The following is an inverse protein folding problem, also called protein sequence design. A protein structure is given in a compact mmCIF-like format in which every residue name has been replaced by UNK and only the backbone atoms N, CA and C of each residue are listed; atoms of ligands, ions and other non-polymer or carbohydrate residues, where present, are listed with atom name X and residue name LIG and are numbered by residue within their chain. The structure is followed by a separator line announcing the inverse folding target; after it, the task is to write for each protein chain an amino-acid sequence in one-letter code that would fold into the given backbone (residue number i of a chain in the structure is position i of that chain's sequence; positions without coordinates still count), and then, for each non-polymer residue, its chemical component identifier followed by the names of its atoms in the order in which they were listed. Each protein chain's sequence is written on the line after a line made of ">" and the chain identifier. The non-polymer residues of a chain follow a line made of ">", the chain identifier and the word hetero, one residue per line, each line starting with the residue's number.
data_IF_203153059050
#
_entry.id   IF_203153059050
#
_cell.length_a   1.000
_cell.length_b   1.000
_cell.length_c   1.000
_cell.angle_alpha   90.00
_cell.angle_beta   90.00
_cell.angle_gamma   90.00
#
_symmetry.space_group_name_H-M   'P 1'
#
loop_
_entity.id
_entity.type
_entity.pdbx_description
1 polymer ?
#
# COMPACT_ATOMS: atom_id res chain seq x y z
N UNK A 1 60.03 36.73 -40.36
CA UNK A 1 58.84 36.57 -39.47
C UNK A 1 57.34 35.89 -39.91
N UNK A 2 56.87 34.83 -39.89
CA UNK A 2 55.85 34.29 -39.85
C UNK A 2 55.66 32.54 -39.86
N UNK A 3 55.65 32.46 -38.64
CA UNK A 3 55.75 31.03 -37.67
C UNK A 3 54.34 30.42 -37.90
N UNK A 4 54.31 29.10 -38.75
CA UNK A 4 53.22 28.49 -38.89
C UNK A 4 52.99 27.40 -37.47
N UNK A 5 51.90 27.73 -36.65
CA UNK A 5 51.46 26.81 -35.44
C UNK A 5 50.96 25.53 -36.29
N UNK A 6 51.11 24.36 -36.39
CA UNK A 6 50.39 23.28 -36.34
C UNK A 6 49.26 22.88 -35.15
N UNK A 7 48.30 22.80 -35.47
CA UNK A 7 47.53 22.63 -34.36
C UNK A 7 46.88 21.02 -34.51
N UNK A 8 47.09 20.78 -33.08
CA UNK A 8 47.25 19.13 -33.21
C UNK A 8 45.54 19.25 -32.30
N UNK A 9 44.74 18.42 -33.30
CA UNK A 9 43.19 18.01 -32.71
C UNK A 9 43.48 16.88 -32.05
N UNK A 10 42.89 16.85 -30.57
CA UNK A 10 42.73 15.99 -29.71
C UNK A 10 41.21 15.09 -30.11
N UNK A 11 41.05 14.19 -30.32
CA UNK A 11 39.96 13.68 -30.47
C UNK A 11 39.53 12.57 -29.37
N UNK A 12 38.53 13.58 -28.40
CA UNK A 12 38.05 13.06 -27.44
C UNK A 12 37.15 11.52 -27.74
N UNK A 13 37.57 10.69 -27.19
CA UNK A 13 36.76 9.23 -27.27
C UNK A 13 35.88 9.52 -26.25
N UNK A 14 34.46 9.91 -26.55
CA UNK A 14 33.46 9.94 -24.80
C UNK A 14 33.31 8.40 -24.84
N UNK A 15 33.48 7.95 -23.90
CA UNK A 15 32.66 6.66 -23.25
C UNK A 15 30.90 6.76 -23.05
N UNK A 16 30.70 5.55 -24.31
CA UNK A 16 29.37 5.75 -24.13
C UNK A 16 29.53 4.71 -22.75
N UNK A 17 28.44 5.15 -21.79
CA UNK A 17 28.37 4.01 -20.77
C UNK A 17 27.19 3.49 -20.50
N UNK A 18 27.34 2.11 -20.41
CA UNK A 18 25.39 1.07 -21.03
C UNK A 18 24.50 2.05 -20.13
N UNK A 19 23.40 2.18 -20.78
CA UNK A 19 22.19 2.23 -20.44
C UNK A 19 21.77 1.10 -19.72
N UNK A 20 21.47 0.88 -18.61
CA UNK A 20 20.85 -0.41 -17.97
C UNK A 20 19.55 -0.26 -18.83
N UNK A 21 19.40 -1.06 -19.16
CA UNK A 21 17.99 -1.13 -19.84
C UNK A 21 16.38 -1.70 -19.01
N UNK A 22 16.24 -0.55 -18.69
CA UNK A 22 15.28 -0.82 -17.52
C UNK A 22 13.99 -1.22 -18.54
N UNK A 23 13.66 -2.54 -18.63
CA UNK A 23 12.54 -2.95 -19.36
C UNK A 23 11.02 -2.27 -18.22
N UNK A 24 10.19 -2.33 -19.03
CA UNK A 24 8.40 -2.17 -18.88
C UNK A 24 7.67 -2.57 -19.60
N UNK A 25 7.12 -3.52 -18.92
CA UNK A 25 5.65 -4.28 -19.85
C UNK A 25 4.16 -4.41 -18.35
N UNK A 26 3.20 -3.46 -19.56
CA UNK A 26 1.74 -3.14 -18.64
C UNK A 26 0.96 -4.87 -18.90
N UNK A 27 0.71 -5.30 -17.62
CA UNK A 27 0.41 -6.76 -17.83
C UNK A 27 -1.27 -6.49 -17.72
N UNK A 28 -2.27 -6.88 -18.40
CA UNK A 28 -3.35 -7.10 -18.22
C UNK A 28 -3.68 -8.16 -17.79
N UNK A 29 -4.57 -8.58 -16.74
CA UNK A 29 -5.13 -9.64 -15.96
C UNK A 29 -7.00 -9.06 -15.80
N UNK A 30 -7.66 -10.03 -16.19
CA UNK A 30 -8.94 -9.85 -15.38
C UNK A 30 -9.24 -10.33 -14.19
N UNK A 31 -10.32 -9.85 -13.61
CA UNK A 31 -10.88 -10.46 -12.27
C UNK A 31 -10.79 -12.09 -12.30
N UNK A 32 -10.48 -12.79 -11.54
CA UNK A 32 -10.76 -13.45 -11.00
C UNK A 32 -10.08 -14.72 -12.16
N UNK A 33 -8.28 -14.24 -12.70
CA UNK A 33 -7.96 -15.18 -13.95
C UNK A 33 -6.66 -14.64 -13.42
N UNK A 34 -5.93 -16.15 -14.42
CA UNK A 34 -4.29 -15.71 -14.39
C UNK A 34 -4.07 -15.36 -15.84
N UNK A 35 -2.78 -15.03 -15.76
CA UNK A 35 -2.08 -14.75 -17.00
C UNK A 35 -0.48 -15.32 -16.72
N UNK A 36 -0.13 -15.57 -17.68
CA UNK A 36 1.64 -16.29 -18.07
C UNK A 36 1.95 -15.19 -18.86
N UNK A 37 3.86 -14.66 -18.30
CA UNK A 37 4.36 -14.15 -19.31
C UNK A 37 5.77 -15.22 -19.04
N UNK A 38 6.61 -14.93 -20.16
CA UNK A 38 7.83 -15.84 -20.18
C UNK A 38 8.72 -14.68 -20.89
N UNK A 39 10.19 -14.68 -20.36
CA UNK A 39 10.96 -13.86 -20.07
C UNK A 39 12.29 -14.16 -19.79
N UNK A 40 13.25 -13.69 -20.52
CA UNK A 40 14.82 -13.61 -20.06
C UNK A 40 15.21 -12.58 -19.68
N UNK A 41 15.89 -12.69 -18.87
CA UNK A 41 17.13 -11.71 -17.40
C UNK A 41 18.44 -12.02 -18.32
N UNK A 42 19.15 -10.66 -18.29
CA UNK A 42 20.40 -10.59 -18.04
C UNK A 42 20.93 -9.99 -17.74
N UNK A 43 22.45 -10.31 -16.87
CA UNK A 43 23.50 -9.45 -16.03
C UNK A 43 22.64 -9.09 -14.97
N UNK A 44 22.64 -7.72 -14.91
CA UNK A 44 22.44 -6.53 -13.67
C UNK A 44 21.12 -5.83 -14.04
N UNK A 45 20.68 -6.80 -15.05
CA UNK A 45 19.27 -5.63 -15.76
C UNK A 45 17.97 -6.21 -14.98
N UNK A 46 16.86 -5.93 -14.85
CA UNK A 46 15.36 -5.76 -14.32
C UNK A 46 14.50 -5.47 -15.21
N UNK A 47 13.17 -6.73 -15.22
CA UNK A 47 12.02 -6.41 -15.77
C UNK A 47 10.72 -6.21 -15.15
N UNK A 48 10.56 -4.66 -15.63
CA UNK A 48 9.16 -4.47 -14.42
C UNK A 48 7.95 -4.54 -14.83
N UNK A 49 7.16 -5.93 -14.61
CA UNK A 49 5.57 -5.93 -15.15
C UNK A 49 4.65 -5.32 -14.05
N UNK A 50 3.69 -4.32 -14.40
CA UNK A 50 3.33 -3.27 -14.18
C UNK A 50 1.45 -3.87 -13.86
N UNK A 51 1.04 -4.37 -12.96
CA UNK A 51 -0.21 -5.06 -12.75
C UNK A 51 -1.29 -3.74 -12.19
N UNK A 52 -2.18 -3.17 -12.88
CA UNK A 52 -3.52 -2.00 -12.01
C UNK A 52 -4.50 -3.40 -11.33
N UNK A 53 -4.31 -2.58 -9.77
CA UNK A 53 -4.77 -3.71 -8.82
C UNK A 53 -5.90 -2.72 -7.92
N UNK A 54 -6.72 -3.12 -7.28
CA UNK A 54 -7.45 -2.50 -6.56
C UNK A 54 -7.77 -2.86 -5.14
N UNK A 55 -7.54 -2.33 -4.09
CA UNK A 55 -7.58 -2.64 -2.31
C UNK A 55 -8.61 -3.86 -2.08
N UNK A 56 -8.47 -4.27 -1.81
CA UNK A 56 -8.83 -6.00 -1.04
C UNK A 56 -8.66 -6.85 -2.19
N UNK A 57 -8.04 -7.16 -3.17
CA UNK A 57 -8.06 -7.82 -3.96
C UNK A 57 -6.83 -8.52 -3.58
N UNK A 58 -6.84 -9.79 -4.25
CA UNK A 58 -5.64 -11.04 -3.73
C UNK A 58 -5.42 -11.09 -4.89
N UNK A 59 -3.55 -10.24 -4.85
CA UNK A 59 -2.49 -10.69 -6.09
C UNK A 59 -1.81 -12.08 -5.63
N UNK A 60 -2.17 -12.83 -6.63
CA UNK A 60 -1.08 -13.92 -6.81
C UNK A 60 0.19 -13.79 -7.91
N UNK A 61 1.70 -14.35 -7.55
CA UNK A 61 2.56 -14.19 -8.23
C UNK A 61 3.47 -15.11 -8.41
N UNK A 62 3.76 -16.44 -9.25
CA UNK A 62 4.30 -17.35 -8.94
C UNK A 62 5.61 -17.44 -9.79
N UNK A 63 6.95 -17.75 -9.75
CA UNK A 63 8.22 -17.42 -10.58
C UNK A 63 8.59 -18.81 -10.76
N UNK A 64 8.96 -19.37 -12.33
CA UNK A 64 9.85 -20.49 -12.80
C UNK A 64 10.83 -19.68 -13.12
N UNK A 65 12.01 -20.71 -12.55
CA UNK A 65 13.22 -20.07 -13.97
C UNK A 65 14.27 -21.38 -13.20
N UNK A 66 15.06 -22.36 -14.04
CA UNK A 66 15.88 -22.96 -13.75
C UNK A 66 17.23 -22.35 -12.66
N UNK A 67 17.45 -21.56 -13.34
CA UNK A 67 18.34 -21.05 -12.44
C UNK A 67 17.60 -19.92 -10.88
N UNK A 68 18.49 -20.42 -10.01
CA UNK A 68 18.05 -20.39 -8.78
C UNK A 68 18.46 -18.78 -8.82
N UNK A 69 18.98 -18.27 -9.28
CA UNK A 69 19.60 -16.44 -8.59
C UNK A 69 18.42 -15.38 -9.34
N UNK A 70 17.35 -15.86 -9.94
CA UNK A 70 16.20 -15.17 -10.79
C UNK A 70 15.14 -15.08 -9.63
N UNK A 71 14.53 -14.11 -9.17
CA UNK A 71 14.02 -13.80 -7.89
C UNK A 71 13.22 -12.13 -8.76
N UNK A 72 12.02 -12.33 -8.01
CA UNK A 72 11.43 -11.16 -7.88
C UNK A 72 10.31 -10.22 -6.91
N UNK A 73 10.33 -8.73 -7.09
CA UNK A 73 9.50 -7.99 -5.65
C UNK A 73 8.40 -8.14 -6.21
N UNK A 74 6.94 -7.65 -5.30
CA UNK A 74 6.53 -7.00 -5.21
C UNK A 74 6.50 -5.66 -4.64
N UNK A 75 6.10 -4.52 -5.72
CA UNK A 75 6.41 -3.19 -5.26
C UNK A 75 5.04 -2.25 -4.96
N UNK A 76 4.82 -1.88 -4.29
CA UNK A 76 3.39 -0.76 -4.18
C UNK A 76 3.29 0.43 -5.26
N UNK A 77 2.28 1.22 -5.52
CA UNK A 77 2.46 2.10 -6.37
C UNK A 77 2.87 3.21 -5.50
N UNK A 78 3.10 3.32 -4.65
CA UNK A 78 3.67 4.53 -3.75
C UNK A 78 4.50 3.76 -2.47
N UNK A 79 5.50 4.19 -2.13
CA UNK A 79 6.68 4.40 -1.11
C UNK A 79 7.66 3.29 -1.79
N UNK A 80 8.83 3.29 -0.54
CA UNK A 80 9.93 2.42 -1.14
C UNK A 80 9.98 1.16 -0.53
N UNK A 81 9.08 0.57 0.12
CA UNK A 81 9.13 -0.74 1.11
C UNK A 81 8.71 -1.75 0.04
N UNK A 82 8.47 -3.08 -0.31
CA UNK A 82 8.26 -4.11 -0.90
C UNK A 82 7.10 -5.15 -0.27
N UNK A 83 6.03 -5.07 -0.99
CA UNK A 83 5.04 -6.21 -0.67
C UNK A 83 6.02 -7.25 -0.03
N UNK A 84 6.55 -7.97 -1.16
CA UNK A 84 7.37 -9.01 -1.16
C UNK A 84 8.68 -8.81 -2.05
N UNK A 85 9.76 -9.59 -1.17
CA UNK A 85 10.88 -9.96 -1.40
C UNK A 85 11.43 -10.97 -1.79
N UNK A 86 11.40 -11.82 -2.75
CA UNK A 86 11.45 -12.99 -3.89
C UNK A 86 12.96 -13.32 -2.59
N UNK A 87 14.15 -12.63 -3.06
CA UNK A 87 15.51 -12.99 -2.37
C UNK A 87 15.01 -13.84 -1.01
N UNK A 88 14.08 -13.27 -0.45
CA UNK A 88 13.94 -13.39 1.32
C UNK A 88 13.07 -14.46 1.39
N UNK A 89 11.49 -14.62 0.65
CA UNK A 89 10.93 -15.16 1.17
C UNK A 89 10.41 -16.49 0.11
N UNK A 90 11.17 -17.12 -1.01
CA UNK A 90 10.74 -17.63 -2.30
C UNK A 90 10.16 -16.88 -3.90
N UNK A 91 9.98 -17.79 -4.02
CA UNK A 91 9.40 -17.58 -5.41
C UNK A 91 7.89 -17.59 -5.96
N UNK A 92 6.67 -17.21 -4.52
CA UNK A 92 5.29 -17.78 -4.79
C UNK A 92 5.13 -16.19 -3.60
N UNK A 93 4.23 -15.70 -4.13
CA UNK A 93 3.45 -14.45 -3.63
C UNK A 93 2.36 -14.83 -3.37
N UNK A 94 0.99 -14.76 -2.69
CA UNK A 94 -0.11 -14.59 -2.25
C UNK A 94 -0.13 -12.92 -1.60
N UNK A 95 -0.55 -12.08 -1.70
CA UNK A 95 -1.33 -11.04 -0.90
C UNK A 95 -2.31 -10.52 -1.38
N UNK A 96 -2.73 -9.63 -0.19
CA UNK A 96 -4.17 -8.99 -0.39
C UNK A 96 -3.68 -7.37 -0.70
N UNK A 97 -3.84 -6.91 -1.62
CA UNK A 97 -3.42 -5.50 -2.11
C UNK A 97 -4.23 -4.57 -1.05
N UNK A 98 -3.28 -3.16 -0.72
CA UNK A 98 -3.75 -2.74 0.43
C UNK A 98 -4.33 -1.31 -0.31
N UNK A 99 -4.21 -0.87 -1.17
CA UNK A 99 -4.08 0.41 -2.17
C UNK A 99 -4.21 -0.11 -3.74
N UNK A 100 -5.39 0.52 -3.76
CA UNK A 100 -5.64 1.47 -5.24
C UNK A 100 -4.36 1.79 -6.24
N UNK A 101 -3.86 1.36 -7.41
CA UNK A 101 -2.93 1.41 -7.66
C UNK A 101 -1.96 0.45 -9.08
N UNK A 102 -1.19 0.74 -9.34
CA UNK A 102 0.15 0.39 -10.21
C UNK A 102 0.49 0.12 -9.74
N UNK A 103 0.77 -1.63 -9.51
CA UNK A 103 1.78 -2.50 -8.50
C UNK A 103 2.76 -2.97 -9.62
N UNK A 104 3.94 -3.01 -9.57
CA UNK A 104 5.07 -3.70 -10.08
C UNK A 104 6.00 -4.65 -9.46
N UNK A 105 6.16 -5.75 -10.03
CA UNK A 105 5.93 -7.31 -10.13
C UNK A 105 7.72 -6.76 -10.67
N UNK A 106 8.90 -6.76 -10.13
CA UNK A 106 10.30 -6.66 -10.58
C UNK A 106 10.96 -7.79 -10.81
N UNK A 107 11.09 -8.36 -11.73
CA UNK A 107 12.38 -9.42 -12.15
C UNK A 107 13.63 -9.26 -12.16
N UNK A 108 14.33 -9.76 -11.59
CA UNK A 108 15.82 -9.99 -11.22
C UNK A 108 16.97 -10.90 -11.17
N UNK A 109 18.13 -10.60 -11.25
CA UNK A 109 19.13 -11.83 -10.84
C UNK A 109 19.89 -11.19 -9.67
N UNK A 110 20.66 -12.12 -9.21
CA UNK A 110 21.57 -12.03 -8.22
C UNK A 110 22.44 -12.61 -8.71
N UNK A 111 24.10 -12.30 -7.92
CA UNK A 111 25.20 -13.01 -7.42
C UNK A 111 25.74 -13.38 -8.47
N UNK A 112 26.33 -14.06 -8.82
CA UNK A 112 27.59 -14.65 -9.86
C UNK A 112 26.81 -14.35 -11.14
N UNK A 113 25.66 -14.95 -11.31
CA UNK A 113 24.74 -14.71 -12.63
C UNK A 113 24.66 -12.80 -13.16
N UNK A 114 24.39 -12.50 -11.90
CA UNK A 114 23.90 -11.14 -12.59
C UNK A 114 25.81 -10.07 -13.09
N UNK A 115 26.65 -10.66 -11.88
CA UNK A 115 27.85 -9.97 -12.05
C UNK A 115 28.38 -10.51 -12.83
N UNK A 116 28.49 -11.71 -14.39
CA UNK A 116 28.92 -12.54 -15.14
C UNK A 116 28.27 -12.05 -16.53
N UNK A 117 27.23 -11.34 -16.10
CA UNK A 117 26.21 -10.98 -17.26
C UNK A 117 25.54 -12.26 -17.84
N UNK A 118 25.09 -13.08 -17.22
CA UNK A 118 24.75 -14.51 -17.82
C UNK A 118 23.41 -14.20 -18.06
N UNK A 119 22.46 -15.22 -19.33
CA UNK A 119 21.21 -14.68 -19.29
C UNK A 119 20.32 -15.93 -18.82
N UNK A 120 19.39 -15.84 -18.53
CA UNK A 120 18.37 -16.51 -17.34
C UNK A 120 16.91 -16.39 -17.66
N UNK A 121 16.33 -17.61 -18.65
CA UNK A 121 15.32 -17.82 -19.16
C UNK A 121 13.81 -17.94 -17.61
N UNK A 122 12.72 -17.03 -17.67
CA UNK A 122 11.42 -17.48 -16.62
C UNK A 122 10.67 -17.64 -17.21
N UNK A 123 9.75 -18.03 -16.13
CA UNK A 123 8.11 -17.80 -16.08
C UNK A 123 7.53 -17.27 -15.20
N UNK A 124 6.92 -16.17 -15.57
CA UNK A 124 5.96 -15.49 -13.87
C UNK A 124 4.57 -15.85 -14.32
N UNK A 125 3.79 -16.58 -13.50
CA UNK A 125 2.60 -16.38 -13.49
C UNK A 125 2.46 -15.43 -12.57
N UNK A 126 0.89 -14.65 -12.79
CA UNK A 126 0.29 -13.75 -12.48
C UNK A 126 -1.27 -13.33 -12.17
N UNK A 127 -1.85 -13.73 -11.25
CA UNK A 127 -2.86 -14.04 -10.79
C UNK A 127 -3.69 -13.11 -10.00
N UNK A 128 -5.29 -12.42 -10.71
CA UNK A 128 -6.11 -11.54 -9.67
C UNK A 128 -7.36 -12.12 -9.09
N UNK A 129 -7.73 -12.42 -7.46
CA UNK A 129 -8.57 -12.74 -7.29
C UNK A 129 -8.56 -14.56 -7.66
N UNK A 130 -7.63 -15.08 -8.00
CA UNK A 130 -7.64 -17.01 -8.35
C UNK A 130 -7.61 -17.44 -7.04
N UNK A 131 -6.99 -16.72 -6.38
CA UNK A 131 -6.76 -17.23 -4.50
C UNK A 131 -7.53 -16.65 -3.76
N UNK A 132 -8.46 -17.02 -3.06
CA UNK A 132 -9.15 -16.60 -1.52
C UNK A 132 -7.98 -16.69 -0.69
N UNK A 133 -7.57 -15.65 -0.09
CA UNK A 133 -6.81 -15.23 1.27
C UNK A 133 -8.56 -15.54 2.37
N UNK A 134 -8.38 -15.88 3.42
CA UNK A 134 -9.44 -15.82 4.31
C UNK A 134 -9.81 -14.33 4.37
N UNK A 135 -10.93 -13.76 4.40
CA UNK A 135 -11.13 -12.27 4.87
C UNK A 135 -10.08 -12.02 6.37
N UNK A 136 -9.40 -11.25 6.52
CA UNK A 136 -9.09 -10.50 7.86
C UNK A 136 -10.24 -10.19 8.17
N UNK A 137 -11.28 -11.08 8.53
CA UNK A 137 -12.07 -10.54 9.60
C UNK A 137 -11.46 -9.37 10.58
N UNK A 138 -11.44 -8.36 10.44
CA UNK A 138 -10.57 -7.38 11.76
C UNK A 138 -11.10 -8.31 13.02
N UNK A 139 -10.25 -9.07 13.92
CA UNK A 139 -10.80 -9.41 14.77
C UNK A 139 -11.20 -8.92 16.22
N UNK A 140 -12.17 -9.55 16.50
CA UNK A 140 -13.59 -9.04 17.60
C UNK A 140 -12.55 -8.82 18.52
N UNK A 141 -12.33 -7.71 19.37
CA UNK A 141 -11.96 -7.68 21.08
C UNK A 141 -12.85 -8.62 22.14
N UNK A 142 -12.10 -9.70 22.00
CA UNK A 142 -12.88 -10.65 22.96
C UNK A 142 -13.70 -10.25 24.12
N UNK A 143 -15.01 -10.35 24.00
CA UNK A 143 -15.87 -10.40 25.33
C UNK A 143 -16.43 -9.03 24.49
N UNK A 144 -16.45 -8.37 23.76
CA UNK A 144 -16.80 -7.34 23.03
C UNK A 144 -17.81 -7.69 21.76
N UNK A 145 -18.18 -6.56 20.99
CA UNK A 145 -18.69 -6.65 19.47
C UNK A 145 -17.88 -5.97 18.58
N UNK A 146 -16.64 -5.06 19.27
CA UNK A 146 -15.81 -4.28 18.41
C UNK A 146 -14.68 -4.69 18.09
N UNK A 147 -14.32 -4.82 16.78
CA UNK A 147 -12.89 -4.98 16.13
C UNK A 147 -11.65 -4.26 17.00
N UNK A 148 -11.68 -3.33 17.63
CA UNK A 148 -10.51 -2.22 18.16
C UNK A 148 -11.47 -1.90 19.39
N UNK A 149 -10.57 -1.49 20.58
CA UNK A 149 -11.33 -0.39 21.79
C UNK A 149 -9.62 -0.13 21.70
N UNK A 150 -10.16 1.44 22.68
CA UNK A 150 -9.41 2.28 23.39
C UNK A 150 -9.66 3.52 23.86
N UNK A 151 -8.94 4.46 24.06
CA UNK A 151 -9.02 5.83 23.97
C UNK A 151 -8.58 6.93 22.95
N UNK A 152 -9.59 7.79 22.49
CA UNK A 152 -9.61 8.74 22.26
C UNK A 152 -9.66 10.50 22.80
N UNK A 153 -9.17 11.30 22.23
CA UNK A 153 -8.80 12.88 22.70
C UNK A 153 -10.39 13.04 22.50
N UNK A 154 -11.16 13.96 23.46
CA UNK A 154 -12.42 14.60 23.34
C UNK A 154 -12.38 15.47 23.96
N UNK A 155 -13.73 16.43 23.85
CA UNK A 155 -13.78 18.20 24.42
C UNK A 155 -14.84 18.28 24.49
N UNK A 156 -15.61 19.05 25.21
CA UNK A 156 -16.86 19.01 25.47
C UNK A 156 -17.21 20.71 25.93
N UNK A 157 -18.13 21.52 25.85
CA UNK A 157 -17.95 22.82 26.14
C UNK A 157 -18.42 22.66 27.41
N UNK A 158 -18.87 21.88 28.15
CA UNK A 158 -19.57 21.71 29.66
C UNK A 158 -18.61 21.00 30.50
N UNK A 159 -17.70 20.05 29.64
CA UNK A 159 -16.37 19.91 30.27
C UNK A 159 -14.94 20.19 29.39
N UNK A 160 -14.32 21.03 29.50
CA UNK A 160 -13.37 21.35 28.63
C UNK A 160 -11.69 20.44 29.84
N UNK A 161 -12.17 19.90 30.34
CA UNK A 161 -11.05 19.35 30.97
C UNK A 161 -11.17 17.54 30.45
N UNK A 162 -12.15 17.38 30.02
CA UNK A 162 -12.13 15.94 29.35
C UNK A 162 -10.93 15.50 28.48
N UNK A 163 -9.98 14.80 29.10
CA UNK A 163 -8.82 14.53 28.42
C UNK A 163 -8.84 13.49 27.22
N UNK A 164 -9.49 12.33 27.54
CA UNK A 164 -10.02 11.16 26.61
C UNK A 164 -11.11 10.63 26.89
N UNK A 165 -11.84 10.10 26.04
CA UNK A 165 -12.90 9.13 26.04
C UNK A 165 -12.67 7.48 25.54
N UNK A 166 -13.05 6.73 26.12
CA UNK A 166 -12.70 5.56 25.81
C UNK A 166 -13.88 5.03 24.74
N UNK A 167 -13.43 4.32 23.30
CA UNK A 167 -14.40 3.76 22.17
C UNK A 167 -14.07 2.46 21.72
N UNK A 168 -15.40 2.17 21.05
CA UNK A 168 -15.25 0.80 20.61
C UNK A 168 -15.36 0.55 19.30
N UNK A 169 -14.63 0.03 17.84
CA UNK A 169 -14.69 0.63 16.85
C UNK A 169 -15.35 -0.57 15.97
N UNK A 170 -16.26 -0.53 15.13
CA UNK A 170 -16.78 -1.61 14.14
C UNK A 170 -16.61 -1.58 12.82
N UNK A 171 -15.54 -1.82 11.76
CA UNK A 171 -15.30 -1.21 10.93
C UNK A 171 -15.90 -3.09 9.83
N UNK A 172 -16.60 -2.13 8.63
CA UNK A 172 -17.76 -2.99 7.72
C UNK A 172 -16.26 -4.17 6.35
N UNK A 173 -15.32 -3.24 6.42
CA UNK A 173 -13.86 -3.99 5.45
C UNK A 173 -13.67 -3.10 4.39
N UNK A 174 -14.92 -2.40 3.78
CA UNK A 174 -14.70 -1.60 2.75
C UNK A 174 -14.60 -0.20 2.85
N UNK A 175 -13.98 0.20 4.11
CA UNK A 175 -13.49 1.33 4.20
C UNK A 175 -14.48 2.39 5.08
N UNK A 176 -15.40 1.57 5.53
CA UNK A 176 -16.50 2.62 6.56
C UNK A 176 -16.37 1.84 7.76
N UNK A 177 -16.62 2.61 8.63
CA UNK A 177 -16.61 2.13 10.21
C UNK A 177 -17.73 3.00 11.35
N UNK A 178 -17.95 2.46 12.04
CA UNK A 178 -18.81 2.64 13.27
C UNK A 178 -17.94 2.87 14.63
N UNK A 179 -17.45 4.53 14.83
CA UNK A 179 -16.73 4.65 15.81
C UNK A 179 -17.72 4.60 17.39
N UNK A 180 -18.06 4.55 17.94
CA UNK A 180 -18.92 3.76 19.42
C UNK A 180 -17.92 4.89 20.64
N UNK A 181 -18.08 6.67 20.83
CA UNK A 181 -17.37 7.07 21.34
C UNK A 181 -18.24 6.92 22.92
N UNK A 182 -17.83 6.80 24.12
CA UNK A 182 -18.34 6.40 25.60
C UNK A 182 -17.58 7.85 26.43
N UNK A 183 -18.70 8.20 26.14
CA UNK A 183 -18.23 10.29 27.14
C UNK A 183 -17.78 9.92 28.44
N UNK A 184 -17.15 10.24 29.60
CA UNK A 184 -16.71 10.68 31.03
C UNK A 184 -18.34 10.05 31.55
N UNK A 185 -19.19 10.86 30.97
CA UNK A 185 -20.78 10.73 31.71
C UNK A 185 -21.60 9.29 31.35
N UNK A 186 -21.08 8.39 30.44
CA UNK A 186 -21.66 7.26 30.33
C UNK A 186 -22.37 7.29 28.82
N UNK A 187 -22.15 8.36 28.72
CA UNK A 187 -23.36 8.51 27.47
C UNK A 187 -22.18 8.26 25.85
N UNK A 188 -23.25 7.27 25.00
CA UNK A 188 -22.51 6.70 23.62
C UNK A 188 -23.07 7.42 22.43
N UNK A 189 -21.47 8.15 22.08
CA UNK A 189 -21.87 9.08 20.50
C UNK A 189 -21.54 7.78 19.90
N UNK A 190 -22.47 7.51 18.74
CA UNK A 190 -21.37 7.06 17.66
C UNK A 190 -21.34 7.84 16.17
N UNK A 191 -20.26 7.54 15.92
CA UNK A 191 -20.01 8.84 14.53
C UNK A 191 -19.48 7.63 13.63
N UNK A 192 -20.23 7.32 12.27
CA UNK A 192 -20.09 7.25 11.62
C UNK A 192 -19.59 7.66 9.96
N UNK A 193 -18.00 6.72 9.63
CA UNK A 193 -17.15 7.12 8.49
C UNK A 193 -17.94 6.28 7.31
N UNK A 194 -18.29 7.02 6.33
CA UNK A 194 -18.34 6.21 5.55
C UNK A 194 -16.62 6.21 4.37
N UNK A 195 -16.91 5.37 3.74
CA UNK A 195 -15.22 5.09 2.68
C UNK A 195 -15.14 5.81 2.11
N UNK A 196 -15.76 7.19 1.69
CA UNK A 196 -15.50 8.41 0.87
C UNK A 196 -15.20 9.73 2.10
N UNK A 197 -15.01 9.04 3.41
CA UNK A 197 -14.32 9.98 4.89
C UNK A 197 -15.84 11.08 4.98
N UNK A 198 -16.73 10.76 4.58
CA UNK A 198 -18.12 11.22 4.94
C UNK A 198 -18.45 11.04 6.48
N UNK A 199 -18.16 11.85 7.37
CA UNK A 199 -19.22 11.65 8.75
C UNK A 199 -20.57 12.03 9.15
N UNK A 200 -20.96 11.16 9.96
CA UNK A 200 -21.95 11.71 10.42
C UNK A 200 -22.51 11.03 11.99
N UNK A 201 -23.25 11.54 12.35
CA UNK A 201 -23.36 11.31 14.29
C UNK A 201 -24.94 10.79 14.02
N UNK A 202 -25.04 9.36 13.74
CA UNK A 202 -26.69 9.16 13.74
C UNK A 202 -27.18 9.73 15.34
N UNK A 203 -28.45 9.88 15.34
CA UNK A 203 -28.87 10.42 16.68
C UNK A 203 -28.97 11.81 17.17
N UNK A 204 -27.86 12.71 16.27
CA UNK A 204 -27.89 13.88 16.51
C UNK A 204 -28.49 14.83 15.14
N UNK A 205 -29.21 15.95 16.02
CA UNK A 205 -29.58 16.86 14.62
C UNK A 205 -28.94 18.11 14.83
N UNK A 206 -27.57 17.70 14.97
CA UNK A 206 -27.12 19.28 15.24
C UNK A 206 -26.19 18.97 13.99
N UNK A 207 -25.13 20.60 13.50
CA UNK A 207 -24.32 20.11 12.67
C UNK A 207 -23.43 19.74 12.88
N UNK A 208 -22.35 19.02 11.88
CA UNK A 208 -21.30 18.07 11.59
C UNK A 208 -20.71 18.84 10.85
N UNK A 209 -19.27 18.63 11.57
CA UNK A 209 -17.90 19.35 10.37
C UNK A 209 -16.74 18.29 10.74
N UNK A 210 -16.70 17.44 10.11
CA UNK A 210 -15.40 16.68 10.34
C UNK A 210 -13.99 17.16 9.18
N UNK A 211 -12.94 17.62 9.74
CA UNK A 211 -12.13 17.82 9.30
C UNK A 211 -10.79 17.51 9.36
N UNK A 212 -10.01 16.30 8.63
CA UNK A 212 -8.86 15.99 8.29
C UNK A 212 -7.78 16.73 8.94
N UNK A 213 -6.69 16.29 9.70
CA UNK A 213 -5.54 17.25 9.85
C UNK A 213 -4.53 16.03 10.42
N UNK A 214 -3.81 15.64 9.32
CA UNK A 214 -3.04 15.16 9.45
C UNK A 214 -3.55 13.55 9.67
N UNK A 215 -3.24 12.62 10.26
CA UNK A 215 -3.65 11.10 10.31
C UNK A 215 -4.65 11.27 11.33
N UNK A 216 -5.64 12.40 11.64
CA UNK A 216 -6.48 12.45 12.68
C UNK A 216 -7.73 13.47 12.11
N UNK A 217 -8.93 12.83 11.99
CA UNK A 217 -10.28 13.47 11.66
C UNK A 217 -11.34 13.49 13.08
N UNK A 218 -10.60 15.47 12.91
CA UNK A 218 -11.56 16.18 14.11
C UNK A 218 -12.83 16.07 13.23
N UNK A 219 -13.79 15.82 14.67
CA UNK A 219 -15.16 15.50 14.26
C UNK A 219 -15.68 16.71 15.36
N UNK A 220 -16.34 17.50 14.51
CA UNK A 220 -16.60 19.00 15.30
C UNK A 220 -18.89 18.43 15.42
N UNK A 221 -19.05 19.25 16.70
CA UNK A 221 -20.46 18.65 16.75
C UNK A 221 -21.15 20.01 17.27
N UNK A 222 -22.23 20.19 16.59
CA UNK A 222 -22.37 21.50 17.21
C UNK A 222 -21.67 22.86 17.33
N UNK A 223 -21.17 23.08 16.37
CA UNK A 223 -19.68 24.05 16.49
C UNK A 223 -19.20 24.19 17.62
N UNK A 224 -18.43 22.99 17.88
CA UNK A 224 -17.55 22.38 18.84
C UNK A 224 -17.83 22.82 20.34
N UNK A 225 -19.31 22.36 20.75
CA UNK A 225 -19.82 21.65 21.62
C UNK A 225 -19.26 19.85 21.74
N UNK A 226 -18.88 19.73 21.44
CA UNK A 226 -18.23 18.24 21.27
C UNK A 226 -17.27 18.10 20.30
N UNK A 227 -16.31 17.83 20.63
CA UNK A 227 -15.06 17.60 19.48
C UNK A 227 -14.17 16.20 19.41
N UNK A 228 -14.10 15.20 18.67
CA UNK A 228 -13.54 14.50 19.27
C UNK A 228 -12.23 14.28 17.79
N UNK A 229 -11.10 13.54 17.96
CA UNK A 229 -10.20 13.28 17.61
C UNK A 229 -10.09 12.05 17.06
N UNK A 230 -10.32 11.42 16.40
CA UNK A 230 -10.25 10.28 15.83
C UNK A 230 -9.07 9.88 14.86
N UNK A 231 -8.00 8.41 15.13
CA UNK A 231 -7.11 8.18 14.15
C UNK A 231 -7.79 7.80 13.35
N UNK A 232 -7.17 7.64 12.09
CA UNK A 232 -7.05 6.86 10.94
C UNK A 232 -7.17 6.14 11.06
N UNK A 233 -6.12 5.19 11.61
CA UNK A 233 -5.63 3.63 12.40
C UNK A 233 -7.24 2.74 12.76
N UNK A 234 -7.95 3.68 13.91
CA UNK A 234 -8.79 3.61 14.23
C UNK A 234 -10.04 3.55 13.64
N UNK A 235 -10.55 3.99 12.47
CA UNK A 235 -11.44 3.75 11.58
C UNK A 235 -10.85 2.87 10.47
N UNK A 236 -9.48 2.63 10.11
CA UNK A 236 -8.93 1.83 8.65
C UNK A 236 -8.69 0.38 9.31
N UNK A 237 -8.12 0.25 9.99
CA UNK A 237 -7.60 -1.29 11.19
C UNK A 237 -6.06 -0.98 10.79
N UNK A 238 -4.86 -1.80 11.28
CA UNK A 238 -3.69 -1.67 11.25
C UNK A 238 -3.55 -2.64 9.70
#
# INVERSE_FOLDING_TARGET
>A
MRSFKVMLAAMLMGSVAPIMAQTSEVVAIADAATTSVEGTISGEDYIDYVVSAKAGQVLSAGLTSVDKSVNFNVLPPQGDEALFTGSIYGTDYVGRIPEDGDYTIRVYQMGAAASEGLDNDFTLELGLDVESLPEQEDAIVEGTDYNATGTLPCTFEANPDAPECTFGVRRAGDGAASVFVTTPNGFVRQLDFAADGKVTAPGSDAPIEAVVQGEDTVVNINKGEEVYRVKDIIVLGD
#
